data_IF_317184883258
#
_entry.id   IF_317184883258
#
_cell.length_a   1.000
_cell.length_b   1.000
_cell.length_c   1.000
_cell.angle_alpha   90.00
_cell.angle_beta   90.00
_cell.angle_gamma   90.00
#
_symmetry.space_group_name_H-M   'P 1'
#
loop_
_entity.id
_entity.type
_entity.pdbx_description
1 polymer ?
#
# COMPACT_ATOMS: atom_id res chain seq x y z
N UNK A 1 -5.76 6.31 63.21
CA UNK A 1 -6.95 6.64 62.59
C UNK A 1 -6.29 8.26 62.06
N UNK A 2 -6.29 8.34 61.11
CA UNK A 2 -6.99 8.01 59.42
C UNK A 2 -5.96 8.22 58.57
N UNK A 3 -6.77 7.40 57.99
CA UNK A 3 -6.36 6.93 56.61
C UNK A 3 -6.79 7.87 55.79
N UNK A 4 -5.98 8.74 54.07
CA UNK A 4 -6.44 9.30 53.32
C UNK A 4 -6.13 8.50 52.20
N UNK A 5 -7.24 8.20 51.14
CA UNK A 5 -7.26 7.27 50.20
C UNK A 5 -6.62 8.21 48.89
N UNK A 6 -5.99 7.55 47.76
CA UNK A 6 -5.20 8.17 46.79
C UNK A 6 -6.16 8.79 45.89
N UNK A 7 -6.54 9.61 45.15
CA UNK A 7 -7.42 10.27 44.04
C UNK A 7 -7.29 8.98 43.13
N UNK A 8 -8.65 9.71 42.03
CA UNK A 8 -8.76 8.27 41.15
C UNK A 8 -8.47 9.01 39.18
N UNK A 9 -8.15 7.89 38.90
CA UNK A 9 -8.19 7.90 37.10
C UNK A 9 -7.12 8.83 36.30
N UNK A 10 -6.06 8.03 36.29
CA UNK A 10 -5.39 7.99 34.70
C UNK A 10 -6.73 7.68 33.95
N UNK A 11 -7.07 8.98 33.45
CA UNK A 11 -7.42 8.95 32.17
C UNK A 11 -6.69 8.97 31.06
N UNK A 12 -6.13 7.28 30.07
CA UNK A 12 -5.00 7.64 29.57
C UNK A 12 -6.07 8.43 28.27
N UNK A 13 -5.93 8.96 27.74
CA UNK A 13 -5.97 9.96 26.58
C UNK A 13 -5.89 8.74 25.69
N UNK A 14 -7.24 8.37 25.10
CA UNK A 14 -7.06 7.33 23.64
C UNK A 14 -6.34 8.60 22.74
N UNK A 15 -4.88 8.10 23.11
CA UNK A 15 -3.99 8.65 21.54
C UNK A 15 -4.62 8.64 20.39
N UNK A 16 -4.88 8.93 18.79
CA UNK A 16 -5.33 9.12 18.04
C UNK A 16 -5.53 7.72 17.09
N UNK A 17 -6.29 7.51 17.85
CA UNK A 17 -6.66 6.26 17.19
C UNK A 17 -6.68 6.01 15.45
N UNK A 18 -5.46 5.72 15.35
CA UNK A 18 -5.14 5.14 13.72
C UNK A 18 -6.50 4.66 13.05
N UNK A 19 -7.42 4.97 12.38
CA UNK A 19 -8.64 4.50 11.56
C UNK A 19 -7.82 3.20 11.42
N UNK A 20 -8.69 2.29 12.30
CA UNK A 20 -8.75 0.24 11.85
C UNK A 20 -8.76 0.12 11.00
N UNK A 21 -7.67 -0.37 9.59
CA UNK A 21 -7.75 0.05 8.35
C UNK A 21 -8.59 -1.42 8.26
N UNK A 22 -9.82 -1.67 7.43
CA UNK A 22 -10.63 -2.24 7.74
C UNK A 22 -9.68 -3.76 7.01
N UNK A 23 -9.79 -5.28 7.58
CA UNK A 23 -8.63 -6.04 6.43
C UNK A 23 -9.14 -5.90 4.89
N UNK A 24 -8.10 -5.62 4.39
CA UNK A 24 -7.99 -5.57 2.56
C UNK A 24 -8.48 -6.58 2.16
N UNK A 25 -9.40 -7.02 1.57
CA UNK A 25 -10.40 -8.40 0.80
C UNK A 25 -8.74 -9.00 0.07
N UNK A 26 -8.47 -10.20 0.92
CA UNK A 26 -7.58 -10.84 0.13
C UNK A 26 -7.55 -10.96 -1.08
N UNK A 27 -6.26 -10.76 -2.12
CA UNK A 27 -6.44 -11.40 -3.54
C UNK A 27 -6.73 -9.73 -4.29
N UNK A 28 -6.81 -8.70 -4.14
CA UNK A 28 -6.35 -7.60 -4.45
C UNK A 28 -5.15 -6.85 -4.94
N UNK A 29 -4.83 -6.63 -5.48
CA UNK A 29 -3.46 -5.86 -5.93
C UNK A 29 -4.05 -4.28 -6.50
N UNK A 30 -3.32 -3.46 -5.85
CA UNK A 30 -3.09 -1.98 -5.77
C UNK A 30 -2.22 -1.70 -6.89
N UNK A 31 -2.04 -0.81 -7.86
CA UNK A 31 -1.30 -0.43 -8.83
C UNK A 31 -1.09 0.92 -8.88
N UNK A 32 0.05 1.83 -9.30
CA UNK A 32 0.55 2.94 -9.41
C UNK A 32 1.08 3.07 -10.50
N UNK A 33 0.89 3.35 -11.58
CA UNK A 33 2.19 3.80 -12.32
C UNK A 33 2.27 5.11 -13.12
N UNK A 34 3.42 5.71 -13.41
CA UNK A 34 3.78 6.66 -13.85
C UNK A 34 5.17 6.60 -14.66
N UNK A 35 5.18 7.43 -16.15
CA UNK A 35 6.30 7.09 -16.88
C UNK A 35 6.39 5.99 -17.32
N UNK A 36 7.54 5.41 -17.21
CA UNK A 36 8.27 3.87 -17.22
C UNK A 36 7.98 2.99 -16.10
N UNK A 37 7.00 3.20 -15.21
CA UNK A 37 7.27 2.93 -14.18
C UNK A 37 6.21 2.19 -13.45
N UNK A 38 5.47 1.14 -13.07
CA UNK A 38 4.19 0.63 -12.24
C UNK A 38 4.99 -0.56 -10.76
N UNK A 39 4.42 0.05 -10.17
CA UNK A 39 4.31 -0.60 -8.96
C UNK A 39 3.43 -0.99 -8.31
N UNK A 40 3.31 -2.51 -7.47
CA UNK A 40 2.09 -3.18 -7.05
C UNK A 40 2.36 -2.97 -5.33
N UNK A 41 1.07 -2.73 -4.87
CA UNK A 41 1.02 -3.24 -3.46
C UNK A 41 0.26 -3.95 -3.06
N UNK A 42 0.14 -5.13 -2.00
CA UNK A 42 -0.61 -5.87 -1.43
C UNK A 42 -1.66 -4.72 -0.38
N UNK A 43 -1.64 -3.69 -0.29
CA UNK A 43 -2.59 -2.33 0.56
C UNK A 43 -2.63 -1.42 -0.35
N UNK A 44 -3.42 -0.57 0.02
CA UNK A 44 -4.18 0.65 -0.77
C UNK A 44 -3.33 1.89 -0.04
N UNK A 45 -3.74 1.44 1.17
CA UNK A 45 -2.24 2.76 1.83
C UNK A 45 -1.27 2.57 1.61
N UNK A 46 -0.42 1.76 0.86
CA UNK A 46 1.31 1.75 0.72
C UNK A 46 0.95 2.25 -0.94
N UNK A 47 -0.14 2.71 -1.81
CA UNK A 47 -0.18 2.98 -2.92
C UNK A 47 -0.94 3.69 -2.92
N UNK A 48 -1.37 4.35 -1.92
CA UNK A 48 -1.46 6.27 -1.64
C UNK A 48 0.00 6.77 -1.31
N UNK A 49 0.32 6.10 -0.56
CA UNK A 49 2.02 6.60 -0.56
C UNK A 49 2.60 6.48 -1.69
N UNK A 50 2.83 5.57 -2.52
CA UNK A 50 3.43 5.80 -4.02
C UNK A 50 3.08 6.42 -5.15
N UNK A 51 1.73 7.24 -4.99
CA UNK A 51 0.65 8.05 -5.34
C UNK A 51 1.49 9.58 -5.13
N UNK A 52 1.38 9.76 -3.96
CA UNK A 52 1.50 11.01 -3.28
C UNK A 52 3.28 11.22 -3.74
N UNK A 53 4.20 10.35 -3.77
CA UNK A 53 5.79 10.22 -4.24
C UNK A 53 5.97 10.31 -5.57
N UNK A 54 5.24 9.80 -6.60
CA UNK A 54 5.24 9.73 -7.88
C UNK A 54 4.52 11.53 -8.25
N UNK A 55 3.54 11.83 -7.68
CA UNK A 55 3.42 13.38 -7.94
C UNK A 55 4.20 14.48 -7.32
N UNK A 56 4.73 14.02 -5.98
CA UNK A 56 5.94 15.05 -5.94
C UNK A 56 6.88 15.02 -6.72
N UNK A 57 7.44 13.47 -7.67
CA UNK A 57 8.57 13.59 -8.61
C UNK A 57 8.07 14.03 -9.70
N UNK A 58 7.33 14.91 -10.25
CA UNK A 58 6.55 15.97 -10.97
C UNK A 58 6.02 14.60 -11.96
N UNK A 59 5.80 13.16 -12.13
CA UNK A 59 4.78 11.99 -12.51
C UNK A 59 3.59 12.65 -12.61
N UNK A 60 3.19 11.75 -13.55
CA UNK A 60 1.43 11.98 -14.10
C UNK A 60 0.71 10.55 -13.93
N UNK A 61 0.73 10.30 -12.18
CA UNK A 61 0.48 9.26 -12.12
C UNK A 61 -0.89 8.54 -12.17
N UNK A 62 -0.81 7.20 -12.60
CA UNK A 62 -2.49 6.49 -12.82
C UNK A 62 -2.71 5.33 -11.42
N UNK A 63 -3.73 5.56 -11.06
CA UNK A 63 -3.80 3.94 -10.18
C UNK A 63 -4.98 3.26 -10.82
N UNK A 64 -4.85 1.93 -10.53
CA UNK A 64 -5.61 0.82 -10.44
C UNK A 64 -5.56 -0.17 -9.15
N UNK A 65 -7.13 -0.83 -8.74
CA UNK A 65 -7.38 -2.07 -7.88
C UNK A 65 -7.60 -2.78 -9.09
N UNK A 66 -6.83 -4.17 -8.68
CA UNK A 66 -7.19 -5.34 -10.06
C UNK A 66 -7.01 -6.50 -8.85
N UNK A 67 -7.70 -8.11 -9.43
CA UNK A 67 -7.67 -8.81 -8.39
C UNK A 67 -6.04 -9.62 -9.48
N UNK A 68 -5.41 -10.30 -8.53
CA UNK A 68 -3.98 -11.00 -8.87
C UNK A 68 -4.20 -11.59 -9.83
N UNK A 69 -5.19 -12.40 -10.08
CA UNK A 69 -5.55 -13.19 -11.44
C UNK A 69 -5.02 -12.02 -12.36
N UNK A 70 -6.07 -10.77 -12.84
CA UNK A 70 -6.50 -10.39 -13.86
C UNK A 70 -4.98 -9.03 -13.96
N UNK A 71 -4.05 -8.94 -13.19
CA UNK A 71 -3.08 -8.40 -12.89
C UNK A 71 -1.66 -9.29 -13.64
N UNK A 72 -1.80 -10.41 -13.75
CA UNK A 72 -0.73 -11.41 -14.60
C UNK A 72 -1.45 -11.53 -16.05
N UNK A 73 -2.78 -11.37 -16.39
CA UNK A 73 -3.44 -10.88 -17.73
C UNK A 73 -2.87 -9.58 -18.54
N UNK A 74 -2.58 -8.75 -17.36
CA UNK A 74 -2.70 -7.48 -17.90
C UNK A 74 -0.75 -6.73 -17.44
N UNK A 75 0.08 -7.62 -16.63
CA UNK A 75 1.45 -7.45 -16.82
C UNK A 75 2.22 -7.84 -18.28
N UNK A 76 1.14 -9.33 -18.68
CA UNK A 76 1.81 -9.96 -19.93
C UNK A 76 1.70 -8.91 -21.21
N UNK A 77 0.81 -8.34 -21.28
CA UNK A 77 -0.21 -7.64 -22.32
C UNK A 77 0.70 -5.97 -22.08
N UNK A 78 1.14 -5.42 -21.14
CA UNK A 78 1.94 -4.40 -20.82
C UNK A 78 3.44 -4.60 -21.38
N UNK A 79 4.39 -5.82 -20.98
CA UNK A 79 5.47 -5.75 -21.08
C UNK A 79 5.73 -6.45 -22.72
N UNK A 80 4.91 -6.78 -23.80
CA UNK A 80 4.54 -6.79 -24.76
C UNK A 80 4.44 -5.93 -25.44
N UNK A 81 3.77 -4.77 -25.19
CA UNK A 81 3.21 -3.23 -25.55
C UNK A 81 4.35 -2.44 -25.53
N UNK A 82 5.26 -2.53 -24.01
CA UNK A 82 6.06 -1.34 -23.66
C UNK A 82 6.88 -2.22 -22.72
N UNK A 83 8.17 -3.04 -23.87
CA UNK A 83 9.73 -3.98 -23.64
C UNK A 83 10.16 -2.98 -22.30
N UNK A 84 10.31 -1.57 -22.35
CA UNK A 84 11.08 -0.82 -21.49
C UNK A 84 10.31 -0.63 -19.95
N UNK A 85 9.46 -0.77 -19.95
CA UNK A 85 8.25 -1.10 -18.60
C UNK A 85 8.86 -1.63 -17.37
N UNK A 86 9.52 -0.96 -16.47
CA UNK A 86 9.91 -1.39 -15.22
C UNK A 86 8.82 -1.79 -14.40
N UNK A 87 8.48 -3.22 -13.92
CA UNK A 87 7.27 -3.41 -12.71
C UNK A 87 7.90 -3.44 -11.73
N UNK A 88 7.97 -2.90 -10.83
CA UNK A 88 8.51 -3.34 -9.34
C UNK A 88 7.06 -4.17 -8.19
N UNK A 89 7.23 -5.20 -7.76
CA UNK A 89 6.09 -5.69 -7.25
C UNK A 89 6.96 -5.52 -5.42
N UNK A 90 6.12 -4.96 -4.81
CA UNK A 90 6.58 -4.43 -3.61
C UNK A 90 5.35 -5.34 -2.44
N UNK A 91 4.97 -6.41 -3.13
CA UNK A 91 4.07 -7.31 -2.10
C UNK A 91 4.94 -8.00 -1.26
N UNK A 92 4.08 -8.12 0.16
CA UNK A 92 4.89 -8.65 1.62
C UNK A 92 4.84 -10.45 0.81
N UNK A 93 5.99 -11.37 0.67
CA UNK A 93 5.95 -12.60 0.26
C UNK A 93 5.92 -12.78 -1.72
N UNK A 94 6.67 -11.54 -2.12
CA UNK A 94 7.21 -11.97 -3.42
C UNK A 94 8.62 -11.49 -3.94
N UNK A 95 9.41 -10.62 -2.63
CA UNK A 95 10.58 -10.57 -2.52
C UNK A 95 11.53 -11.64 -1.92
N UNK A 96 11.61 -12.39 -3.07
CA UNK A 96 12.34 -13.87 -2.48
C UNK A 96 12.22 -14.80 -3.58
N UNK A 97 13.09 -14.83 -4.44
CA UNK A 97 13.49 -15.42 -5.81
C UNK A 97 13.72 -14.85 -7.26
N UNK A 98 15.35 -14.72 -7.68
CA UNK A 98 16.40 -15.25 -7.45
C UNK A 98 17.57 -14.47 -7.15
N UNK A 99 18.39 -15.18 -6.88
CA UNK A 99 19.71 -14.48 -6.97
C UNK A 99 20.29 -15.64 -8.44
#
# INVERSE_FOLDING_TARGET
MTTQPPPPGTTAEPGPTAPATAPEPAGQVYLVAGGDLVALFDTREAADIMLVTMIGANLDPVTACLSAARWDEVRADLLARVPALTITDARTGRAGGAR
#
